data_IF_794546427548
#
_entry.id   IF_794546427548
#
_cell.length_a   1.000
_cell.length_b   1.000
_cell.length_c   1.000
_cell.angle_alpha   90.00
_cell.angle_beta   90.00
_cell.angle_gamma   90.00
#
_symmetry.space_group_name_H-M   'P 1'
#
loop_
_entity.id
_entity.type
_entity.pdbx_description
1 polymer ?
#
# COMPACT_ATOMS: atom_id res chain seq x y z
N UNK A 1 12.07 -6.35 -4.92
CA UNK A 1 11.12 -5.80 -5.42
C UNK A 1 10.68 -4.39 -4.62
N UNK A 2 10.39 -3.35 -5.42
CA UNK A 2 10.47 -2.22 -5.43
C UNK A 2 8.85 -1.85 -4.61
N UNK A 3 8.48 -1.83 -3.32
CA UNK A 3 7.30 -2.14 -2.74
C UNK A 3 7.33 -0.46 -1.32
N UNK A 4 6.18 -0.30 -1.57
CA UNK A 4 6.40 0.85 -0.22
C UNK A 4 5.07 1.21 -0.41
N UNK A 5 4.63 2.24 0.32
CA UNK A 5 3.10 2.86 0.85
C UNK A 5 3.14 4.28 0.33
N UNK A 6 2.26 4.58 -0.51
CA UNK A 6 1.83 6.12 -0.72
C UNK A 6 0.84 6.88 0.05
N UNK A 7 1.13 7.45 0.93
CA UNK A 7 0.81 8.10 2.11
C UNK A 7 0.06 8.81 1.77
N UNK A 8 -1.18 9.15 2.33
CA UNK A 8 -2.27 10.65 1.78
C UNK A 8 -2.72 10.31 3.52
N UNK A 9 -2.41 11.60 4.54
CA UNK A 9 -3.28 11.84 4.99
C UNK A 9 -3.98 13.53 5.23
N UNK A 10 -4.70 13.93 5.61
CA UNK A 10 -5.52 15.18 6.66
C UNK A 10 -4.75 15.70 7.68
N UNK A 11 -4.61 16.72 8.15
CA UNK A 11 -4.46 17.51 9.25
C UNK A 11 -4.53 16.79 10.31
N UNK A 12 -5.91 15.87 10.80
CA UNK A 12 -6.23 15.57 11.99
C UNK A 12 -5.04 13.88 11.92
N UNK A 13 -4.94 13.67 10.87
CA UNK A 13 -4.24 12.10 10.64
C UNK A 13 -2.78 12.44 10.49
N UNK A 14 -2.21 13.33 10.29
CA UNK A 14 -0.82 13.42 9.88
C UNK A 14 0.05 13.10 10.97
N UNK A 15 0.10 13.50 12.10
CA UNK A 15 0.38 12.91 13.35
C UNK A 15 0.90 11.35 13.55
N UNK A 16 0.19 10.48 12.52
CA UNK A 16 0.24 8.87 12.63
C UNK A 16 1.21 8.49 11.14
N UNK A 17 1.31 9.43 10.76
CA UNK A 17 2.02 9.51 8.95
C UNK A 17 3.36 8.41 9.38
N UNK A 18 4.52 8.99 10.43
CA UNK A 18 5.28 8.30 10.99
C UNK A 18 5.15 6.70 11.20
N UNK A 19 3.96 6.52 11.46
CA UNK A 19 3.44 4.94 11.80
C UNK A 19 3.47 4.27 10.18
N UNK A 20 2.80 5.05 9.84
CA UNK A 20 2.53 4.30 7.86
C UNK A 20 4.17 4.28 7.35
N UNK A 21 4.57 5.34 7.26
CA UNK A 21 6.08 5.21 7.17
C UNK A 21 7.06 4.52 7.49
N UNK A 22 6.99 4.08 9.21
CA UNK A 22 7.80 2.26 9.55
C UNK A 22 6.98 1.63 8.66
N UNK A 23 5.94 1.42 8.57
CA UNK A 23 5.61 -0.20 7.69
C UNK A 23 5.85 -0.09 6.38
N UNK A 24 6.38 1.06 5.32
CA UNK A 24 6.64 1.47 4.03
C UNK A 24 7.97 0.76 4.16
N UNK A 25 8.89 2.00 5.24
CA UNK A 25 10.17 1.21 5.15
C UNK A 25 10.38 -0.27 5.61
N UNK A 26 9.55 -0.72 6.18
CA UNK A 26 9.61 -2.47 6.56
C UNK A 26 9.39 -3.00 5.35
N UNK A 27 8.09 -2.91 4.65
CA UNK A 27 8.25 -3.68 3.39
C UNK A 27 9.35 -3.20 2.53
N UNK A 28 9.63 -2.34 2.33
CA UNK A 28 10.80 -1.92 1.49
C UNK A 28 12.45 -2.50 1.60
N UNK A 29 12.78 -2.75 3.08
CA UNK A 29 13.60 -2.97 3.39
C UNK A 29 13.69 -4.57 3.42
N UNK A 30 12.96 -5.53 3.52
CA UNK A 30 12.99 -6.88 3.30
C UNK A 30 12.72 -7.29 2.05
N UNK A 31 11.85 -6.51 1.50
CA UNK A 31 11.17 -7.24 -0.04
C UNK A 31 11.95 -6.52 -0.94
N UNK A 32 13.22 -5.31 -0.65
CA UNK A 32 13.59 -4.91 -1.97
C UNK A 32 14.66 -5.73 -2.66
N UNK A 33 14.84 -7.22 -2.51
CA UNK A 33 16.49 -7.82 -2.88
C UNK A 33 15.41 -8.84 -3.62
N UNK A 34 14.48 -9.13 -3.03
CA UNK A 34 13.42 -10.41 -3.64
C UNK A 34 12.72 -10.26 -4.64
N UNK A 35 12.85 -11.15 -6.17
CA UNK A 35 12.77 -11.25 -7.34
C UNK A 35 11.41 -12.35 -7.12
N UNK A 36 9.91 -11.99 -7.40
CA UNK A 36 8.50 -12.44 -7.67
C UNK A 36 7.86 -12.61 -9.02
N UNK A 37 8.87 -12.52 -9.74
CA UNK A 37 8.78 -12.25 -11.30
C UNK A 37 7.47 -11.28 -11.53
N UNK A 38 7.37 -10.46 -13.03
CA UNK A 38 6.50 -9.97 -13.79
C UNK A 38 5.99 -8.47 -13.00
N UNK A 39 5.90 -8.62 -11.92
CA UNK A 39 5.64 -7.05 -11.21
C UNK A 39 7.30 -7.08 -10.33
N UNK A 40 7.49 -5.72 -10.39
CA UNK A 40 8.77 -5.18 -10.21
C UNK A 40 8.42 -3.99 -9.57
N UNK A 41 7.48 -3.16 -9.23
CA UNK A 41 6.89 -1.85 -8.43
C UNK A 41 5.27 -2.14 -7.75
N UNK A 42 4.98 -2.31 -6.76
CA UNK A 42 4.11 -2.99 -5.75
C UNK A 42 3.82 -1.53 -5.06
N UNK A 43 3.03 -0.46 -5.79
CA UNK A 43 2.29 1.18 -4.75
C UNK A 43 1.61 0.50 -4.49
N UNK A 44 0.81 0.94 -2.89
CA UNK A 44 -0.21 0.42 -2.14
C UNK A 44 -0.57 2.28 -1.65
N UNK A 45 -1.68 2.70 -2.16
CA UNK A 45 -2.11 3.38 -1.59
C UNK A 45 -2.77 3.86 -0.29
N UNK A 46 -2.05 4.43 1.15
CA UNK A 46 -2.25 4.08 2.58
C UNK A 46 -3.12 5.89 2.85
N UNK A 47 -4.28 5.69 2.64
CA UNK A 47 -5.11 7.01 2.85
C UNK A 47 -5.75 6.71 4.61
N UNK A 48 -5.76 7.57 5.16
CA UNK A 48 -6.10 8.08 6.62
C UNK A 48 -6.88 9.30 5.82
N UNK A 49 -7.95 10.07 5.44
CA UNK A 49 -8.68 11.44 5.32
C UNK A 49 -10.09 10.83 5.92
N UNK A 50 -10.52 11.91 6.92
CA UNK A 50 -12.02 11.55 7.33
C UNK A 50 -12.61 11.90 6.30
N UNK A 51 -13.47 10.64 5.77
CA UNK A 51 -14.35 10.84 4.59
C UNK A 51 -15.60 11.67 5.30
N UNK A 52 -15.94 13.02 4.64
CA UNK A 52 -17.09 13.68 4.59
C UNK A 52 -18.39 13.00 3.93
N UNK A 53 -19.53 13.09 4.37
CA UNK A 53 -20.54 12.13 3.85
C UNK A 53 -21.40 13.00 2.80
N UNK A 54 -21.26 12.46 1.32
CA UNK A 54 -21.89 12.85 0.23
C UNK A 54 -20.23 13.63 -0.37
N UNK A 55 -18.94 13.17 -0.22
CA UNK A 55 -18.10 13.60 -0.83
C UNK A 55 -17.15 12.62 -0.91
N UNK A 56 -17.61 10.95 -0.92
CA UNK A 56 -17.16 9.66 -0.75
C UNK A 56 -16.26 9.62 -2.36
N UNK A 57 -16.85 10.09 -3.43
CA UNK A 57 -15.87 10.35 -4.75
C UNK A 57 -14.44 10.81 -4.70
N UNK A 58 -14.30 12.12 -3.38
CA UNK A 58 -13.09 12.33 -3.68
C UNK A 58 -12.35 11.88 -2.50
N UNK A 59 -12.39 10.96 -1.66
CA UNK A 59 -11.84 9.95 -1.28
C UNK A 59 -11.61 8.66 -2.08
N UNK A 60 -12.08 8.34 -2.62
CA UNK A 60 -12.36 6.99 -3.62
C UNK A 60 -10.95 6.07 -4.37
N UNK A 61 -10.67 4.99 -3.31
CA UNK A 61 -9.28 4.45 -4.18
C UNK A 61 -9.32 3.94 -4.89
N UNK A 62 -8.33 4.17 -6.32
CA UNK A 62 -8.19 3.78 -7.46
C UNK A 62 -8.11 2.20 -7.68
N UNK A 63 -9.25 1.41 -8.45
CA UNK A 63 -8.99 0.00 -8.41
C UNK A 63 -7.55 -0.64 -8.63
N UNK A 64 -7.25 -1.80 -8.48
CA UNK A 64 -6.14 -2.30 -8.58
C UNK A 64 -5.97 -2.33 -9.72
N UNK A 65 -4.46 -2.34 -10.74
CA UNK A 65 -4.38 -2.46 -11.79
C UNK A 65 -3.00 -3.17 -11.58
N UNK A 66 -2.99 -3.59 -13.04
CA UNK A 66 -1.12 -3.58 -13.41
C UNK A 66 -1.32 -3.40 -14.69
N UNK A 67 0.37 -2.59 -14.99
CA UNK A 67 0.75 -1.98 -16.19
C UNK A 67 2.43 -2.68 -16.52
N UNK A 68 2.65 -3.28 -17.79
CA UNK A 68 3.44 -3.44 -17.82
C UNK A 68 4.32 -2.38 -17.87
N UNK A 69 4.59 -1.21 -18.87
CA UNK A 69 4.46 -0.36 -18.83
C UNK A 69 3.72 1.21 -18.24
N UNK A 70 4.34 1.72 -17.26
CA UNK A 70 4.04 3.36 -16.73
C UNK A 70 5.65 4.50 -17.05
N UNK A 71 4.65 5.37 -17.79
CA UNK A 71 5.65 6.51 -17.85
C UNK A 71 5.05 7.77 -17.31
N UNK A 72 6.09 8.02 -16.32
CA UNK A 72 5.28 9.41 -15.57
C UNK A 72 6.63 10.49 -16.23
N UNK A 73 6.04 12.02 -16.29
CA UNK A 73 6.34 12.86 -16.62
C UNK A 73 7.23 13.88 -14.97
N UNK A 74 8.28 13.51 -14.83
CA UNK A 74 9.04 14.50 -13.84
C UNK A 74 8.47 16.06 -13.81
N UNK A 75 8.33 16.83 -12.63
CA UNK A 75 8.47 18.08 -12.52
C UNK A 75 9.14 19.37 -13.52
N UNK A 76 10.83 18.39 -13.47
CA UNK A 76 11.80 19.05 -14.89
C UNK A 76 11.40 19.13 -16.45
N UNK A 77 10.40 18.37 -16.51
CA UNK A 77 9.75 17.52 -17.90
C UNK A 77 10.64 16.50 -18.30
N UNK A 78 11.21 15.89 -17.78
CA UNK A 78 11.79 14.30 -18.04
C UNK A 78 11.02 13.82 -17.17
N UNK A 79 10.97 12.22 -18.28
CA UNK A 79 10.28 10.98 -18.22
C UNK A 79 10.99 9.73 -17.45
N UNK A 80 10.31 9.37 -16.51
CA UNK A 80 10.50 8.07 -15.98
C UNK A 80 9.87 6.90 -16.28
N UNK A 81 10.41 6.25 -16.27
CA UNK A 81 9.75 4.31 -17.33
C UNK A 81 9.46 3.30 -15.96
N UNK A 82 8.70 3.44 -15.80
CA UNK A 82 8.37 1.75 -14.91
C UNK A 82 8.23 0.70 -15.44
N UNK A 83 8.79 -0.55 -15.69
CA UNK A 83 8.16 -1.93 -15.98
C UNK A 83 7.48 -2.50 -15.03
N UNK A 84 6.64 -3.09 -14.93
CA UNK A 84 6.03 -4.05 -13.89
C UNK A 84 5.66 -3.47 -13.13
N UNK A 85 4.55 -2.05 -12.88
CA UNK A 85 3.62 -1.83 -12.09
C UNK A 85 2.36 -2.36 -11.43
N UNK A 86 2.47 -2.66 -10.52
CA UNK A 86 1.09 -2.91 -9.48
C UNK A 86 1.05 -1.58 -8.73
N UNK A 87 -0.37 -1.43 -9.01
CA UNK A 87 -0.62 -0.72 -7.90
C UNK A 87 -2.14 -1.17 -7.41
N UNK A 88 -2.56 -0.64 -6.05
CA UNK A 88 -3.50 -1.00 -5.24
C UNK A 88 -4.07 0.08 -4.05
N UNK A 89 -4.98 -0.09 -3.17
CA UNK A 89 -4.56 0.75 -2.19
C UNK A 89 -5.80 0.28 -1.03
N UNK A 90 -5.65 1.20 0.32
CA UNK A 90 -7.46 1.50 0.89
C UNK A 90 -6.89 2.23 1.50
N UNK A 91 -8.21 2.78 2.04
CA UNK A 91 -8.36 3.69 3.25
C UNK A 91 -8.82 3.63 4.93
N UNK A 92 -8.44 4.19 5.71
CA UNK A 92 -8.91 4.44 6.94
C UNK A 92 -10.56 5.02 6.88
N UNK A 93 -11.43 3.68 6.94
CA UNK A 93 -12.96 4.48 5.92
C UNK A 93 -13.42 5.65 7.58
N UNK A 94 -14.32 6.08 7.21
CA UNK A 94 -15.03 7.26 8.38
C UNK A 94 -15.25 6.41 9.65
N UNK A 95 -15.61 4.79 9.60
CA UNK A 95 -15.87 4.43 10.72
C UNK A 95 -14.89 3.81 11.53
N UNK A 96 -13.69 3.58 11.25
CA UNK A 96 -12.40 3.45 11.83
C UNK A 96 -11.85 4.59 11.99
N UNK A 97 -11.53 5.41 11.32
CA UNK A 97 -10.81 6.51 11.11
C UNK A 97 -10.99 7.69 12.78
N UNK A 98 -12.13 7.87 13.35
CA UNK A 98 -11.45 8.39 14.59
C UNK A 98 -11.16 7.65 15.38
N UNK A 99 -11.35 6.22 15.55
CA UNK A 99 -10.59 5.35 16.53
C UNK A 99 -9.01 4.85 15.93
N UNK A 100 -8.68 5.36 15.19
CA UNK A 100 -7.32 5.10 14.44
C UNK A 100 -6.74 6.32 15.10
N UNK A 101 -6.85 7.44 14.62
CA UNK A 101 -6.45 8.97 15.04
C UNK A 101 -6.04 8.96 16.03
N UNK A 102 -6.87 7.96 17.29
CA UNK A 102 -7.40 8.14 19.21
C UNK A 102 -6.16 6.89 19.18
N UNK A 103 -5.73 6.14 18.62
CA UNK A 103 -5.14 5.02 19.21
C UNK A 103 -4.01 5.00 19.62
N UNK A 104 -2.97 4.25 19.80
CA UNK A 104 -1.70 4.38 20.36
C UNK A 104 -1.07 4.34 18.89
N UNK A 105 0.64 4.51 18.96
CA UNK A 105 1.12 4.51 17.79
C UNK A 105 1.47 3.10 17.24
N UNK A 106 1.93 2.17 18.49
CA UNK A 106 1.41 0.69 18.52
C UNK A 106 0.92 -0.10 17.77
N UNK A 107 -0.88 0.29 18.28
CA UNK A 107 -2.03 0.15 17.40
C UNK A 107 -2.67 0.38 16.29
N UNK A 108 -2.15 2.26 15.97
CA UNK A 108 -1.97 2.56 14.65
C UNK A 108 -1.10 1.46 13.29
N UNK A 109 -0.06 1.19 13.70
CA UNK A 109 1.26 0.63 13.38
C UNK A 109 0.30 -0.84 13.13
N UNK A 110 -0.22 -1.58 13.77
CA UNK A 110 -0.81 -2.64 13.75
C UNK A 110 -2.04 -2.90 12.71
N UNK A 111 -2.70 -1.45 12.76
CA UNK A 111 -3.97 -1.15 11.73
C UNK A 111 -3.65 -1.31 10.54
N UNK A 112 -2.56 -0.66 10.04
CA UNK A 112 -2.06 -0.30 8.91
C UNK A 112 -1.18 -1.60 8.40
N UNK A 113 -0.48 -2.73 9.21
CA UNK A 113 -0.37 -4.11 8.50
C UNK A 113 -1.45 -4.73 8.44
N UNK A 114 -2.43 -4.76 9.05
CA UNK A 114 -3.86 -5.20 8.70
C UNK A 114 -4.00 -4.96 7.41
N UNK A 115 -4.16 -4.18 7.52
CA UNK A 115 -4.35 -3.43 6.18
C UNK A 115 -3.94 -3.71 4.71
N UNK A 116 -2.53 -3.84 5.38
CA UNK A 116 -1.83 -4.52 4.01
C UNK A 116 -1.99 -5.22 3.74
N UNK A 117 -2.08 -6.43 4.49
CA UNK A 117 -2.57 -8.10 4.26
C UNK A 117 -4.33 -7.89 3.88
N UNK A 118 -5.11 -7.50 4.38
CA UNK A 118 -6.23 -7.25 3.77
C UNK A 118 -5.83 -7.31 2.17
N UNK A 119 -5.17 -5.77 1.80
CA UNK A 119 -4.95 -5.79 0.39
C UNK A 119 -4.48 -6.70 -0.67
N UNK A 120 -3.50 -7.66 0.53
CA UNK A 120 -3.49 -8.77 -0.78
C UNK A 120 -4.01 -9.41 -1.27
N UNK A 121 -5.77 -9.38 -0.87
CA UNK A 121 -6.62 -10.16 -1.79
C UNK A 121 -7.12 -10.03 -2.80
N UNK A 122 -6.49 -8.62 -3.48
CA UNK A 122 -6.72 -7.93 -4.84
C UNK A 122 -5.64 -8.32 -5.36
N UNK A 123 -4.26 -9.61 -5.31
CA UNK A 123 -3.94 -9.90 -6.19
C UNK A 123 -4.03 -11.76 -6.55
N UNK A 124 -5.58 -12.24 -5.78
CA UNK A 124 -6.67 -13.00 -6.43
C UNK A 124 -7.14 -12.79 -7.90
N UNK A 125 -7.41 -11.54 -8.30
CA UNK A 125 -7.94 -10.78 -9.36
C UNK A 125 -6.92 -10.08 -10.44
N UNK A 126 -5.91 -10.54 -9.84
CA UNK A 126 -4.69 -10.18 -11.06
C UNK A 126 -4.97 -10.07 -13.20
N UNK A 127 -4.48 -9.66 -13.58
CA UNK A 127 -4.95 -9.74 -15.14
C UNK A 127 -4.14 -10.82 -15.65
N UNK A 128 -4.51 -11.49 -16.65
CA UNK A 128 -3.52 -12.11 -17.66
C UNK A 128 -2.03 -11.80 -17.62
N UNK A 129 -2.30 -10.56 -17.91
CA UNK A 129 -0.80 -9.87 -18.22
C UNK A 129 0.11 -9.91 -16.69
N UNK A 130 -0.04 -10.43 -15.75
CA UNK A 130 0.49 -10.74 -14.25
C UNK A 130 0.22 -12.02 -14.22
N UNK A 131 0.09 -13.01 -15.18
CA UNK A 131 -0.29 -14.10 -15.04
C UNK A 131 1.40 -15.27 -13.88
N UNK A 132 2.43 -14.75 -14.26
CA UNK A 132 4.04 -14.79 -14.02
C UNK A 132 4.12 -14.41 -12.76
N UNK A 133 3.71 -13.85 -12.06
CA UNK A 133 3.48 -12.91 -10.34
C UNK A 133 3.52 -14.29 -9.31
N UNK A 134 4.59 -14.55 -8.70
CA UNK A 134 4.64 -15.65 -8.10
C UNK A 134 3.75 -15.15 -6.36
N UNK A 135 2.51 -14.74 -6.71
CA UNK A 135 1.68 -14.14 -5.54
C UNK A 135 1.30 -15.32 -3.94
N UNK A 136 1.43 -16.54 -4.30
CA UNK A 136 1.68 -16.71 -3.06
C UNK A 136 2.56 -16.78 -1.69
N UNK A 137 3.74 -17.10 -2.92
CA UNK A 137 4.98 -16.95 -2.19
C UNK A 137 5.11 -14.85 -1.52
N UNK A 138 5.28 -14.19 -2.23
CA UNK A 138 4.81 -12.79 -2.21
C UNK A 138 3.66 -12.48 -0.84
N UNK A 139 2.74 -13.26 -0.56
CA UNK A 139 1.92 -13.12 -0.02
C UNK A 139 2.43 -13.58 1.54
N UNK A 140 2.75 -14.78 1.55
CA UNK A 140 3.88 -15.90 2.53
C UNK A 140 4.71 -14.63 3.08
N UNK A 141 5.36 -14.27 2.03
CA UNK A 141 6.44 -13.15 2.62
C UNK A 141 6.45 -11.82 3.22
N UNK A 142 5.14 -11.55 2.86
CA UNK A 142 4.52 -10.18 3.87
C UNK A 142 3.73 -10.50 5.52
N UNK A 143 3.27 -11.42 5.11
CA UNK A 143 2.58 -11.83 6.35
C UNK A 143 3.49 -12.17 7.14
N UNK A 144 4.65 -13.31 7.22
CA UNK A 144 5.70 -13.52 7.70
C UNK A 144 6.71 -12.33 8.40
N UNK A 145 6.65 -11.70 7.48
CA UNK A 145 7.53 -10.48 7.93
C UNK A 145 6.73 -9.25 9.16
N UNK A 146 5.17 -9.60 8.70
CA UNK A 146 4.59 -8.59 10.05
C UNK A 146 4.25 -9.72 11.54
N UNK A 147 4.49 -11.00 11.04
CA UNK A 147 4.43 -11.74 12.50
C UNK A 147 5.99 -11.65 13.23
N UNK A 148 6.90 -11.44 12.42
CA UNK A 148 8.24 -11.42 12.84
C UNK A 148 8.43 -9.96 13.37
N UNK A 149 7.84 -9.04 13.77
CA UNK A 149 7.61 -7.91 14.06
C UNK A 149 6.13 -7.51 15.16
N UNK A 150 5.83 -8.78 15.38
CA UNK A 150 4.41 -8.57 16.23
C UNK A 150 3.77 -7.95 16.13
N UNK A 151 3.07 -7.62 14.76
CA UNK A 151 2.38 -6.46 14.12
C UNK A 151 1.23 -7.42 13.45
N UNK A 152 0.98 -8.62 13.65
CA UNK A 152 -0.07 -9.72 13.30
C UNK A 152 -0.11 -10.68 14.31
#
# INVERSE_FOLDING_TARGET
MNIGLSIVVDTNSTHKSSCMQYISDLLKSNLKDKDYHVINHYWIICQAVKTIPGFERFTAIPRHRFEEHSRLRNLDNTFTDYYGVYSCGFKIDNEEYDRFIASSDKEATRTIARKVVESLSNLNRLSKKAAGFDKERFKSDVIQLFQEHGLL
#
